data_IF_258486697760
#
_entry.id   IF_258486697760
#
_cell.length_a   1.000
_cell.length_b   1.000
_cell.length_c   1.000
_cell.angle_alpha   90.00
_cell.angle_beta   90.00
_cell.angle_gamma   90.00
#
_symmetry.space_group_name_H-M   'P 1'
#
loop_
_entity.id
_entity.type
_entity.pdbx_description
1 polymer ?
#
# COMPACT_ATOMS: atom_id res chain seq x y z
N UNK A 1 25.87 8.38 -23.22
CA UNK A 1 24.90 7.90 -22.14
C UNK A 1 24.32 8.34 -21.45
N UNK A 2 22.81 8.24 -20.84
CA UNK A 2 22.07 8.24 -19.66
C UNK A 2 20.89 6.86 -19.79
N UNK A 3 21.30 6.01 -19.05
CA UNK A 3 20.44 4.63 -19.01
C UNK A 3 18.87 5.35 -18.16
N UNK A 4 18.20 4.80 -18.83
CA UNK A 4 16.54 4.70 -18.67
C UNK A 4 16.19 5.14 -17.07
N UNK A 5 15.72 6.12 -16.79
CA UNK A 5 14.85 6.18 -15.96
C UNK A 5 13.73 5.54 -16.06
N UNK A 6 13.21 4.38 -16.14
CA UNK A 6 12.16 3.42 -16.07
C UNK A 6 11.17 4.24 -15.05
N UNK A 7 9.78 4.96 -15.19
CA UNK A 7 9.22 5.69 -13.87
C UNK A 7 8.37 4.36 -13.24
N UNK A 8 8.27 4.98 -11.85
CA UNK A 8 8.55 3.51 -11.20
C UNK A 8 7.10 3.75 -10.43
N UNK A 9 6.33 2.25 -10.73
CA UNK A 9 4.87 2.13 -10.46
C UNK A 9 4.65 1.96 -8.72
N UNK A 10 2.96 2.07 -8.22
CA UNK A 10 3.02 1.87 -7.11
C UNK A 10 1.90 0.63 -7.01
N UNK A 11 1.55 -0.10 -8.81
CA UNK A 11 0.47 -1.86 -8.27
C UNK A 11 1.35 -2.10 -9.83
N UNK A 12 1.50 -3.09 -9.70
CA UNK A 12 1.88 -4.33 -10.70
C UNK A 12 1.20 -5.07 -11.69
N UNK A 13 -0.12 -5.06 -10.86
CA UNK A 13 -1.14 -5.80 -11.37
C UNK A 13 -1.98 -4.91 -12.54
N UNK A 14 -2.48 -4.10 -12.39
CA UNK A 14 -2.38 -3.36 -13.90
C UNK A 14 -1.69 -3.33 -15.11
N UNK A 15 -0.83 -3.23 -14.65
CA UNK A 15 0.63 -3.10 -16.19
C UNK A 15 0.21 -4.70 -16.55
N UNK A 16 0.42 -5.81 -15.55
CA UNK A 16 0.28 -7.04 -16.31
C UNK A 16 -1.02 -6.81 -16.92
N UNK A 17 -2.48 -6.90 -16.66
CA UNK A 17 -3.42 -7.13 -17.14
C UNK A 17 -3.71 -6.24 -18.67
N UNK A 18 -2.90 -4.88 -18.30
CA UNK A 18 -2.81 -3.76 -19.77
C UNK A 18 -1.67 -4.68 -21.15
N UNK A 19 -0.96 -5.23 -19.84
CA UNK A 19 -0.02 -6.20 -21.35
C UNK A 19 -0.45 -7.37 -21.97
N UNK A 20 -1.45 -8.01 -20.99
CA UNK A 20 -2.60 -8.91 -21.78
C UNK A 20 -3.51 -8.91 -22.63
N UNK A 21 -3.53 -7.66 -22.47
CA UNK A 21 -4.68 -6.57 -23.69
C UNK A 21 -4.09 -6.29 -24.53
N UNK A 22 -2.71 -6.71 -24.68
CA UNK A 22 -1.73 -6.04 -25.90
C UNK A 22 -1.93 -4.57 -25.89
N UNK A 23 -2.07 -3.66 -25.21
CA UNK A 23 -1.76 -2.40 -24.79
C UNK A 23 -0.41 -1.92 -24.49
N UNK A 24 0.29 -0.93 -24.46
CA UNK A 24 1.24 -0.47 -24.24
C UNK A 24 1.13 0.12 -22.50
N UNK A 25 2.78 -0.63 -21.99
CA UNK A 25 3.02 -0.58 -20.47
C UNK A 25 3.23 0.89 -19.68
N UNK A 26 2.87 1.78 -20.42
CA UNK A 26 2.95 3.48 -20.26
C UNK A 26 1.79 4.24 -20.10
N UNK A 27 0.58 3.76 -20.03
CA UNK A 27 -0.33 4.28 -19.96
C UNK A 27 -0.63 4.21 -18.92
N UNK A 28 -0.29 3.13 -17.82
CA UNK A 28 -0.62 2.85 -16.59
C UNK A 28 0.49 3.66 -15.71
N UNK A 29 1.23 4.57 -16.14
CA UNK A 29 2.33 5.13 -15.11
C UNK A 29 1.95 6.03 -15.33
N UNK A 30 1.01 6.88 -14.83
CA UNK A 30 0.57 8.58 -14.25
C UNK A 30 -1.03 8.25 -13.88
N UNK A 31 -1.81 7.46 -13.31
CA UNK A 31 -3.11 7.05 -13.21
C UNK A 31 -3.46 7.38 -11.47
N UNK A 32 -3.43 8.88 -11.53
CA UNK A 32 -3.57 9.28 -10.26
C UNK A 32 -5.03 8.72 -9.56
N UNK A 33 -5.87 8.32 -10.03
CA UNK A 33 -7.01 7.18 -9.33
C UNK A 33 -6.59 5.90 -8.83
N UNK A 34 -5.60 5.31 -9.48
CA UNK A 34 -5.01 4.09 -8.88
C UNK A 34 -4.24 4.17 -7.51
N UNK A 35 -3.34 5.54 -7.59
CA UNK A 35 -3.12 6.40 -6.47
C UNK A 35 -4.15 6.20 -5.08
N UNK A 36 -5.10 7.15 -5.59
CA UNK A 36 -6.26 7.30 -4.59
C UNK A 36 -6.75 6.41 -4.35
N UNK A 37 -7.56 5.33 -5.42
CA UNK A 37 -8.05 4.10 -4.70
C UNK A 37 -7.00 3.16 -4.21
N UNK A 38 -6.00 3.07 -4.25
CA UNK A 38 -5.44 2.19 -3.07
C UNK A 38 -5.15 3.22 -1.58
N UNK A 39 -4.15 4.28 -1.93
CA UNK A 39 -4.56 5.08 -0.28
C UNK A 39 -5.74 5.17 0.13
N UNK A 40 -7.09 5.38 -0.14
CA UNK A 40 -8.74 4.87 0.20
C UNK A 40 -8.46 3.53 0.65
N UNK A 41 -8.31 2.67 0.45
CA UNK A 41 -8.38 0.96 0.42
C UNK A 41 -7.09 0.52 1.71
N UNK A 42 -6.52 1.78 1.82
CA UNK A 42 -5.25 1.51 2.50
C UNK A 42 -5.28 2.07 4.01
N UNK A 43 -6.20 3.40 4.28
CA UNK A 43 -6.97 4.37 4.93
C UNK A 43 -8.06 3.41 5.57
N UNK A 44 -9.00 3.17 4.93
CA UNK A 44 -9.81 2.24 4.73
C UNK A 44 -9.66 1.11 6.31
N UNK A 45 -9.07 0.19 5.98
CA UNK A 45 -8.38 -0.75 6.22
C UNK A 45 -7.60 -0.97 7.97
N UNK A 46 -7.20 0.59 7.92
CA UNK A 46 -6.60 1.07 8.81
C UNK A 46 -7.49 1.61 9.91
N UNK A 47 -8.81 2.63 9.23
CA UNK A 47 -9.61 2.94 10.22
C UNK A 47 -10.88 1.77 10.86
N UNK A 48 -10.98 0.66 9.67
CA UNK A 48 -11.73 -0.68 10.49
C UNK A 48 -11.14 -1.33 11.75
N UNK A 49 -9.54 -1.10 11.31
CA UNK A 49 -8.65 -2.27 12.25
C UNK A 49 -9.12 -1.49 13.67
N UNK A 50 -8.48 0.05 13.84
CA UNK A 50 -8.83 0.83 15.07
C UNK A 50 -10.01 0.66 15.40
N UNK A 51 -11.35 0.92 14.63
CA UNK A 51 -12.56 0.98 15.15
C UNK A 51 -12.37 0.24 15.76
N UNK A 52 -12.17 -1.10 16.14
CA UNK A 52 -12.39 -2.63 16.96
C UNK A 52 -12.47 -1.87 17.97
N UNK A 53 -11.41 -0.91 18.59
CA UNK A 53 -10.29 -0.48 20.01
C UNK A 53 -12.03 0.55 20.67
N UNK A 54 -12.73 0.82 19.68
CA UNK A 54 -13.70 1.83 20.37
C UNK A 54 -14.56 0.26 21.76
N UNK A 55 -14.74 1.79 22.55
CA UNK A 55 -15.67 0.83 23.69
C UNK A 55 -17.28 0.36 23.26
N UNK A 56 -17.95 -0.94 23.55
CA UNK A 56 -19.31 -0.45 22.99
C UNK A 56 -20.30 -0.48 23.78
N UNK A 57 -19.48 0.17 25.24
CA UNK A 57 -19.70 0.70 26.70
C UNK A 57 -20.55 2.34 25.73
N UNK A 58 -19.95 2.81 25.13
CA UNK A 58 -20.18 4.09 24.58
C UNK A 58 -21.41 4.50 24.23
N UNK A 59 -22.44 5.50 24.77
CA UNK A 59 -23.24 6.23 24.37
C UNK A 59 -23.27 6.59 22.30
N UNK A 60 -24.03 6.76 22.20
CA UNK A 60 -23.76 6.73 20.53
C UNK A 60 -23.51 8.16 20.45
N UNK A 61 -23.39 9.32 20.69
CA UNK A 61 -23.12 10.28 20.77
C UNK A 61 -21.81 10.51 20.62
N UNK A 62 -20.81 9.80 21.67
CA UNK A 62 -19.73 9.51 22.00
C UNK A 62 -19.14 8.49 21.39
N UNK A 63 -19.42 7.69 20.52
CA UNK A 63 -19.14 6.59 19.72
C UNK A 63 -18.98 7.71 18.44
N UNK A 64 -19.88 8.26 17.74
CA UNK A 64 -20.38 9.01 16.52
C UNK A 64 -18.80 10.02 16.76
N UNK A 65 -18.54 11.18 17.95
CA UNK A 65 -17.48 11.71 17.90
C UNK A 65 -16.32 10.81 18.05
N UNK A 66 -16.05 9.62 18.61
CA UNK A 66 -14.66 9.02 18.68
C UNK A 66 -14.41 8.11 17.26
N UNK A 67 -15.27 8.07 16.72
CA UNK A 67 -15.33 7.46 14.86
C UNK A 67 -15.05 8.72 13.83
N UNK A 68 -15.30 10.12 14.24
CA UNK A 68 -14.85 11.30 13.48
C UNK A 68 -13.59 11.90 13.73
N UNK A 69 -13.36 11.46 15.32
CA UNK A 69 -11.68 11.95 16.19
C UNK A 69 -10.91 10.77 15.60
N UNK A 70 -11.09 9.45 15.01
CA UNK A 70 -10.37 8.24 14.74
C UNK A 70 -9.95 8.53 13.27
N UNK A 71 -11.40 9.10 12.21
CA UNK A 71 -10.70 9.58 11.03
C UNK A 71 -9.44 10.49 11.45
N UNK A 72 -9.43 11.50 11.80
CA UNK A 72 -8.17 12.47 12.19
C UNK A 72 -6.72 11.92 12.97
N UNK A 73 -7.07 10.91 13.63
CA UNK A 73 -5.88 10.01 14.29
C UNK A 73 -4.98 9.08 13.29
N UNK A 74 -6.42 8.11 12.38
CA UNK A 74 -5.55 7.42 11.44
C UNK A 74 -5.02 8.32 10.40
N UNK A 75 -5.65 9.24 9.44
CA UNK A 75 -4.93 10.64 8.79
C UNK A 75 -3.44 10.60 9.38
N UNK A 76 -3.14 11.30 10.66
CA UNK A 76 -2.01 11.54 11.44
C UNK A 76 -1.35 10.66 11.82
N UNK A 77 -1.74 8.71 12.21
CA UNK A 77 -0.59 8.38 12.18
C UNK A 77 -0.16 7.79 10.98
N UNK A 78 -0.47 7.39 9.73
CA UNK A 78 -0.17 7.38 8.61
C UNK A 78 0.87 8.51 8.25
N UNK A 79 0.87 9.39 8.25
CA UNK A 79 1.49 11.16 7.69
C UNK A 79 2.73 11.06 8.89
N UNK A 80 2.63 10.73 10.16
CA UNK A 80 3.98 10.77 11.04
C UNK A 80 4.55 9.12 10.74
N UNK A 81 3.67 7.76 10.41
CA UNK A 81 4.45 6.89 9.39
C UNK A 81 5.19 7.10 8.46
N UNK A 82 4.86 7.42 7.51
CA UNK A 82 5.59 8.22 6.37
C UNK A 82 7.05 9.11 6.82
N UNK A 83 6.13 10.50 7.59
CA UNK A 83 7.73 10.81 7.78
C UNK A 83 8.86 10.61 8.73
N UNK A 84 8.46 9.55 9.81
CA UNK A 84 9.14 8.91 10.62
C UNK A 84 9.71 7.70 9.76
N UNK A 85 9.25 6.97 8.68
CA UNK A 85 9.82 6.15 7.69
C UNK A 85 11.30 6.98 6.39
N UNK A 86 10.43 8.20 6.15
CA UNK A 86 11.31 8.62 5.51
C UNK A 86 12.54 9.10 6.02
N UNK A 87 12.98 9.64 7.64
CA UNK A 87 13.86 9.75 8.53
C UNK A 87 14.64 8.83 8.19
N UNK A 88 14.63 7.82 8.97
CA UNK A 88 14.71 6.22 8.64
C UNK A 88 15.54 6.20 7.56
N UNK A 89 14.81 6.14 6.27
CA UNK A 89 15.55 5.90 5.05
C UNK A 89 16.78 6.67 4.73
N UNK A 90 16.52 7.73 4.96
CA UNK A 90 17.86 9.28 5.08
C UNK A 90 19.06 9.12 5.94
N UNK A 91 18.54 8.18 7.08
CA UNK A 91 19.78 7.94 8.24
C UNK A 91 20.56 6.25 7.64
N UNK A 92 19.48 5.91 6.90
CA UNK A 92 20.27 4.10 6.20
C UNK A 92 21.10 4.41 5.30
N UNK A 93 20.63 5.69 4.48
CA UNK A 93 21.64 5.95 3.38
C UNK A 93 22.82 6.85 3.97
N UNK A 94 22.41 7.95 4.81
CA UNK A 94 23.70 8.55 5.19
C UNK A 94 25.11 6.98 5.94
N UNK A 95 24.25 6.53 6.72
CA UNK A 95 25.02 5.31 6.46
C UNK A 95 25.36 4.18 5.55
N UNK A 96 25.18 4.57 4.26
CA UNK A 96 25.79 4.08 3.44
C UNK A 96 24.86 2.70 2.82
N UNK A 97 23.98 2.10 3.53
CA UNK A 97 23.43 0.86 3.56
C UNK A 97 22.47 0.81 2.50
N UNK A 98 21.79 1.91 2.13
CA UNK A 98 20.29 1.79 1.44
C UNK A 98 20.75 2.97 0.14
N UNK A 99 21.88 3.31 -0.36
CA UNK A 99 22.03 4.14 -1.62
C UNK A 99 21.64 4.03 -2.87
N UNK A 100 21.09 2.68 -2.95
CA UNK A 100 20.59 2.62 -4.07
C UNK A 100 19.02 2.42 -4.06
N UNK A 101 18.20 2.27 -2.94
CA UNK A 101 16.71 1.92 -2.91
C UNK A 101 16.09 3.35 -2.95
N UNK A 102 15.22 3.69 -3.73
CA UNK A 102 13.96 5.01 -3.96
C UNK A 102 13.38 5.42 -2.74
N UNK A 103 13.02 6.39 -1.89
CA UNK A 103 12.37 6.51 -0.99
C UNK A 103 11.00 5.34 -0.97
N UNK A 104 10.58 6.28 -1.88
CA UNK A 104 9.21 5.91 -2.31
C UNK A 104 9.01 4.57 -2.74
N UNK A 105 10.00 4.13 -2.79
CA UNK A 105 9.77 2.18 -2.79
C UNK A 105 9.95 1.73 -1.34
N UNK A 106 10.60 1.95 0.02
CA UNK A 106 10.62 1.64 0.66
C UNK A 106 9.49 1.99 1.44
N UNK A 107 8.91 3.50 1.26
CA UNK A 107 7.54 4.16 1.89
C UNK A 107 6.36 2.89 1.44
N UNK A 108 6.38 2.35 0.03
CA UNK A 108 5.40 1.57 -0.63
C UNK A 108 5.56 0.17 0.16
N UNK A 109 6.53 -0.34 0.64
CA UNK A 109 6.38 -1.36 1.48
C UNK A 109 5.88 -1.49 2.72
N UNK A 110 6.46 -0.23 3.74
CA UNK A 110 6.00 0.22 4.85
C UNK A 110 4.68 0.46 4.61
N UNK A 111 4.02 0.76 3.76
CA UNK A 111 2.44 0.61 3.60
C UNK A 111 1.63 -0.47 3.46
N UNK A 112 1.98 -0.81 2.54
CA UNK A 112 1.14 -2.06 1.79
C UNK A 112 1.52 -2.90 3.71
N UNK A 113 3.03 -3.24 3.63
CA UNK A 113 3.08 -4.31 4.92
C UNK A 113 2.08 -3.77 5.74
N UNK A 114 2.32 -2.83 6.87
CA UNK A 114 1.37 -2.47 7.65
C UNK A 114 -0.02 -2.55 7.87
N UNK A 115 -0.33 -2.22 6.10
CA UNK A 115 -1.61 -2.31 6.45
C UNK A 115 -2.22 -3.46 5.72
N UNK A 116 -1.27 -4.39 5.41
CA UNK A 116 -1.78 -6.48 5.18
C UNK A 116 -1.47 -6.99 6.66
N UNK A 117 -0.81 -6.63 7.57
CA UNK A 117 -0.84 -6.65 9.08
C UNK A 117 -2.12 -6.09 9.89
N UNK A 118 -2.88 -4.96 9.31
CA UNK A 118 -3.83 -5.20 10.35
C UNK A 118 -5.18 -5.45 9.65
N UNK A 119 -5.28 -5.63 8.12
CA UNK A 119 -6.17 -6.67 7.53
C UNK A 119 -6.26 -8.15 8.10
N UNK A 120 -4.53 -8.48 8.00
CA UNK A 120 -4.66 -10.08 8.87
C UNK A 120 -5.15 -10.08 10.39
N UNK A 121 -5.27 -9.14 10.79
CA UNK A 121 -6.00 -9.39 12.14
C UNK A 121 -7.33 -8.57 12.21
N UNK A 122 -7.84 -8.04 11.37
CA UNK A 122 -8.85 -7.50 11.01
C UNK A 122 -9.91 -9.10 10.56
N UNK A 123 -9.17 -9.78 9.34
CA UNK A 123 -9.53 -11.28 9.36
C UNK A 123 -9.75 -12.38 10.39
N UNK A 124 -8.76 -12.30 11.42
CA UNK A 124 -9.27 -13.33 12.25
C UNK A 124 -10.46 -12.57 13.16
N UNK A 125 -10.53 -11.20 13.31
CA UNK A 125 -11.46 -10.97 14.33
C UNK A 125 -13.11 -11.22 13.52
N UNK A 126 -13.33 -11.59 12.51
CA UNK A 126 -14.43 -11.98 11.56
C UNK A 126 -15.59 -10.98 11.16
N UNK A 127 -16.54 -11.66 10.68
CA UNK A 127 -17.70 -10.54 10.08
C UNK A 127 -17.53 -9.79 9.11
N UNK A 128 -18.43 -8.65 9.01
CA UNK A 128 -18.62 -8.01 7.65
C UNK A 128 -16.80 -7.50 7.91
N UNK A 129 -16.04 -7.05 8.27
CA UNK A 129 -14.81 -6.27 8.64
C UNK A 129 -13.57 -7.57 7.69
N UNK A 130 -13.68 -8.60 8.07
CA UNK A 130 -13.19 -9.60 7.67
C UNK A 130 -13.13 -9.49 6.19
N UNK A 131 -14.37 -9.70 5.48
CA UNK A 131 -14.66 -9.43 3.96
C UNK A 131 -13.47 -8.39 3.47
N UNK A 132 -14.21 -6.88 3.87
CA UNK A 132 -13.05 -6.46 3.67
C UNK A 132 -11.55 -6.17 3.56
N UNK A 133 -11.05 -6.93 4.76
CA UNK A 133 -9.09 -7.53 5.09
C UNK A 133 -9.25 -8.60 3.94
N UNK A 134 -10.16 -9.28 3.96
CA UNK A 134 -9.63 -10.84 2.57
C UNK A 134 -9.67 -10.03 1.09
N UNK A 135 -10.34 -9.10 1.35
CA UNK A 135 -10.66 -8.66 -0.40
C UNK A 135 -8.80 -7.63 -0.63
N UNK A 136 -8.72 -6.95 0.65
CA UNK A 136 -7.48 -5.77 0.50
C UNK A 136 -6.11 -6.99 0.52
N UNK A 137 -6.48 -8.21 1.20
CA UNK A 137 -5.24 -9.40 1.29
C UNK A 137 -5.01 -9.93 -0.27
N UNK A 138 -5.95 -10.38 -1.36
CA UNK A 138 -6.37 -10.95 -2.55
C UNK A 138 -5.61 -10.09 -3.44
N UNK A 139 -6.07 -9.04 -3.29
CA UNK A 139 -5.73 -7.64 -3.82
C UNK A 139 -3.98 -7.34 -3.36
N UNK A 140 -3.36 -7.36 -2.22
CA UNK A 140 -1.85 -7.29 -2.26
C UNK A 140 -1.17 -8.60 -3.17
N UNK A 141 -1.69 -9.83 -2.61
CA UNK A 141 -1.02 -11.03 -3.29
C UNK A 141 -0.90 -11.05 -4.41
N UNK A 142 -2.27 -10.92 -5.46
CA UNK A 142 -2.17 -10.60 -7.09
C UNK A 142 -1.46 -9.56 -7.14
N UNK A 143 -1.60 -8.25 -6.48
CA UNK A 143 -0.18 -7.55 -6.72
C UNK A 143 1.06 -8.19 -6.43
N UNK A 144 1.44 -8.69 -5.73
CA UNK A 144 2.79 -9.48 -5.68
C UNK A 144 3.10 -10.19 -6.86
N UNK A 145 1.86 -11.36 -7.56
CA UNK A 145 2.09 -12.16 -8.09
C UNK A 145 2.52 -11.67 -9.32
N UNK A 146 1.60 -10.80 -10.10
CA UNK A 146 1.96 -9.47 -10.68
C UNK A 146 3.80 -8.67 -11.21
N UNK A 147 3.95 -8.25 -9.93
CA UNK A 147 5.23 -8.01 -9.85
C UNK A 147 6.62 -9.24 -10.14
N UNK A 148 6.16 -10.73 -9.61
CA UNK A 148 7.26 -11.71 -9.97
C UNK A 148 7.00 -11.74 -11.34
N UNK A 149 5.60 -12.07 -12.07
CA UNK A 149 6.08 -12.54 -13.19
C UNK A 149 6.49 -11.32 -14.52
N UNK A 150 6.37 -9.96 -13.75
CA UNK A 150 6.99 -9.13 -14.75
C UNK A 150 8.71 -9.23 -14.35
N UNK A 151 8.94 -9.02 -13.33
CA UNK A 151 10.14 -9.69 -12.97
C UNK A 151 11.03 -10.49 -13.94
N UNK A 152 10.30 -12.08 -13.64
CA UNK A 152 10.83 -13.18 -14.47
C UNK A 152 10.99 -12.66 -16.05
N UNK A 153 9.58 -12.13 -16.53
CA UNK A 153 9.68 -11.92 -18.17
C UNK A 153 10.64 -11.15 -18.42
N UNK A 154 10.88 -9.62 -17.79
CA UNK A 154 11.83 -8.77 -18.00
C UNK A 154 13.45 -9.24 -17.65
N UNK A 155 13.46 -10.30 -17.02
CA UNK A 155 14.94 -11.19 -16.49
C UNK A 155 14.99 -12.17 -18.11
N UNK A 156 13.94 -12.46 -18.58
CA UNK A 156 13.96 -13.31 -19.32
C UNK A 156 14.70 -12.16 -21.28
N UNK A 157 14.09 -11.04 -20.78
CA UNK A 157 14.42 -10.25 -22.15
C UNK A 157 15.60 -9.51 -22.03
N UNK A 158 16.18 -9.54 -20.95
CA UNK A 158 17.84 -9.16 -20.83
C UNK A 158 18.83 -9.98 -21.15
N UNK A 159 18.39 -11.07 -20.95
CA UNK A 159 19.16 -12.26 -21.64
C UNK A 159 19.10 -12.76 -22.94
N UNK A 160 18.42 -12.05 -23.55
CA UNK A 160 18.05 -12.30 -25.62
C UNK A 160 18.55 -11.39 -26.11
#
# INVERSE_FOLDING_TARGET
>A
MNNGEFPRFYFALPRLLALFRGGSSERAENNGGEAWIASTAVYLVSYLYFAQFIPATFGLWLKILSLVLLAFLVWLFWLLALYVNSLVIKLLQACGLFRKIPVRRAQSILVAGAASAMAFQLLQAGGWQGEIAAIWLVAVAMNLAAAVILALRNGDRAHS
#
